data_IF_900667110181
#
_entry.id   IF_900667110181
#
_cell.length_a   1.000
_cell.length_b   1.000
_cell.length_c   1.000
_cell.angle_alpha   90.00
_cell.angle_beta   90.00
_cell.angle_gamma   90.00
#
_symmetry.space_group_name_H-M   'P 1'
#
loop_
_entity.id
_entity.type
_entity.pdbx_description
1 polymer ?
#
# COMPACT_ATOMS: atom_id res chain seq x y z
N UNK A 1 16.36 -2.04 -15.29
CA UNK A 1 17.06 -1.17 -14.34
C UNK A 1 16.88 -0.93 -13.02
N UNK A 2 16.94 -0.57 -12.04
CA UNK A 2 16.47 0.07 -10.75
C UNK A 2 16.98 1.29 -10.13
N UNK A 3 17.73 1.98 -11.14
CA UNK A 3 18.22 3.15 -11.77
C UNK A 3 16.99 3.75 -13.11
N UNK A 4 17.45 3.42 -13.84
CA UNK A 4 16.15 3.68 -14.92
C UNK A 4 14.47 3.10 -14.54
N UNK A 5 14.17 2.52 -13.27
CA UNK A 5 13.30 2.53 -12.99
C UNK A 5 12.87 4.21 -12.05
N UNK A 6 13.98 4.50 -10.98
CA UNK A 6 13.42 5.53 -10.33
C UNK A 6 13.93 6.99 -11.18
N UNK A 7 14.66 6.62 -12.31
CA UNK A 7 14.51 8.25 -13.25
C UNK A 7 13.82 8.33 -14.26
N UNK A 8 12.81 7.50 -14.46
CA UNK A 8 11.69 7.87 -15.48
C UNK A 8 10.40 6.92 -15.27
N UNK A 9 10.54 5.83 -14.46
CA UNK A 9 9.21 5.21 -14.34
C UNK A 9 8.25 5.60 -13.27
N UNK A 10 9.16 5.86 -12.20
CA UNK A 10 8.65 5.81 -10.98
C UNK A 10 8.10 7.57 -10.75
N UNK A 11 8.92 8.58 -11.25
CA UNK A 11 8.03 10.02 -11.56
C UNK A 11 6.71 9.85 -12.03
N UNK A 12 6.95 8.87 -13.31
CA UNK A 12 5.47 9.20 -13.80
C UNK A 12 4.59 8.10 -13.05
N UNK A 13 4.79 7.35 -12.02
CA UNK A 13 3.94 6.90 -11.37
C UNK A 13 3.49 7.35 -10.28
N UNK A 14 3.82 8.57 -9.66
CA UNK A 14 3.65 8.96 -8.34
C UNK A 14 2.32 9.56 -8.73
N UNK A 15 2.04 10.59 -9.37
CA UNK A 15 0.72 11.07 -9.65
C UNK A 15 -0.24 9.92 -9.95
N UNK A 16 0.03 8.83 -10.20
CA UNK A 16 -0.72 7.39 -10.62
C UNK A 16 -1.34 6.93 -9.06
N UNK A 17 0.25 6.81 -8.24
CA UNK A 17 0.01 6.52 -7.18
C UNK A 17 -1.10 7.33 -6.20
N UNK A 18 -1.32 8.48 -6.04
CA UNK A 18 -2.23 9.65 -5.49
C UNK A 18 -4.01 9.38 -6.24
N UNK A 19 -4.10 9.66 -7.26
CA UNK A 19 -4.72 9.64 -8.06
C UNK A 19 -5.93 7.87 -8.43
N UNK A 20 -5.11 7.16 -8.16
CA UNK A 20 -5.73 5.73 -8.45
C UNK A 20 -7.06 5.73 -7.58
N UNK A 21 -7.85 4.64 -8.31
CA UNK A 21 -9.21 4.34 -7.52
C UNK A 21 -9.53 3.48 -8.15
N UNK A 22 -11.05 2.18 -7.59
CA UNK A 22 -11.46 1.25 -8.05
C UNK A 22 -10.23 0.18 -8.54
N UNK A 23 -10.22 -0.64 -9.95
CA UNK A 23 -9.65 -1.19 -10.66
C UNK A 23 -8.12 -0.99 -10.72
N UNK A 24 -8.27 0.32 -10.89
CA UNK A 24 -6.64 0.46 -11.28
C UNK A 24 -5.71 0.89 -9.54
N UNK A 25 -6.38 1.24 -8.59
CA UNK A 25 -5.43 1.18 -7.33
C UNK A 25 -5.49 -0.62 -6.62
N UNK A 26 -6.82 -1.16 -7.01
CA UNK A 26 -6.91 -2.99 -6.97
C UNK A 26 -5.32 -3.46 -7.62
N UNK A 27 -4.98 -3.16 -8.97
CA UNK A 27 -3.81 -3.49 -9.96
C UNK A 27 -2.62 -2.97 -9.40
N UNK A 28 -2.48 -1.70 -8.90
CA UNK A 28 -0.95 -1.44 -8.05
C UNK A 28 -0.87 -1.93 -7.05
N UNK A 29 -2.04 -2.17 -5.89
CA UNK A 29 -1.69 -3.56 -4.78
C UNK A 29 -1.56 -4.52 -5.01
N UNK A 30 -1.80 -4.98 -6.08
CA UNK A 30 -1.62 -6.72 -6.25
C UNK A 30 -0.31 -6.96 -7.17
N UNK A 31 0.39 -5.53 -7.62
CA UNK A 31 1.87 -5.37 -8.15
C UNK A 31 2.61 -4.54 -7.06
N UNK A 32 2.26 -4.02 -6.03
CA UNK A 32 2.98 -3.45 -4.99
C UNK A 32 4.41 -4.02 -4.60
N UNK A 33 4.35 -5.57 -5.06
CA UNK A 33 6.01 -5.73 -4.81
C UNK A 33 6.88 -5.65 -5.08
N UNK A 34 6.25 -5.50 -6.93
CA UNK A 34 7.53 -4.93 -7.75
C UNK A 34 7.87 -3.71 -7.54
N UNK A 35 7.06 -2.37 -6.86
CA UNK A 35 7.39 -1.27 -7.22
C UNK A 35 7.86 -1.17 -5.67
N UNK A 36 7.58 -2.17 -4.67
CA UNK A 36 8.67 -1.90 -3.20
C UNK A 36 9.77 -2.40 -3.42
N UNK A 37 9.92 -2.97 -4.62
CA UNK A 37 11.58 -3.61 -4.52
C UNK A 37 12.18 -2.69 -5.27
N UNK A 38 11.65 -1.77 -5.94
CA UNK A 38 12.47 -1.24 -7.12
C UNK A 38 12.57 -0.01 -6.31
N UNK A 39 12.21 0.74 -5.77
CA UNK A 39 11.78 1.74 -5.29
C UNK A 39 12.55 2.39 -3.72
N UNK A 40 13.43 3.51 -3.57
CA UNK A 40 14.29 3.48 -2.61
C UNK A 40 13.21 3.65 -1.12
N UNK A 41 13.86 3.46 0.19
CA UNK A 41 12.63 3.77 1.27
C UNK A 41 12.68 4.81 1.63
N UNK A 42 12.28 6.54 0.76
CA UNK A 42 12.35 7.99 1.05
C UNK A 42 11.08 7.29 -0.21
N UNK A 43 11.34 7.29 -1.29
CA UNK A 43 9.90 6.47 -2.03
C UNK A 43 9.16 5.96 -1.80
N UNK A 44 9.00 4.72 -1.20
CA UNK A 44 8.46 4.30 -0.04
C UNK A 44 7.93 4.98 0.81
N UNK A 45 8.17 5.52 1.81
CA UNK A 45 7.55 6.23 2.68
C UNK A 45 6.52 7.80 2.30
N UNK A 46 7.20 8.21 1.21
CA UNK A 46 6.50 9.61 0.73
C UNK A 46 5.82 8.88 -0.27
N UNK A 47 5.61 8.20 -1.50
CA UNK A 47 4.51 7.93 -2.45
C UNK A 47 3.58 6.88 -2.37
N UNK A 48 4.42 5.40 -1.88
CA UNK A 48 4.04 4.10 -2.18
C UNK A 48 3.11 3.94 -0.84
N UNK A 49 3.63 3.95 0.46
CA UNK A 49 2.86 4.02 1.64
C UNK A 49 1.28 4.58 1.95
N UNK A 50 1.18 5.64 1.34
CA UNK A 50 0.36 6.80 1.34
C UNK A 50 -0.86 6.07 0.44
N UNK A 51 -0.41 5.54 -0.51
CA UNK A 51 -1.34 4.82 -1.81
C UNK A 51 -1.92 3.90 -0.84
N UNK A 52 -1.13 2.56 0.07
CA UNK A 52 -1.54 1.26 0.44
C UNK A 52 -1.98 1.88 1.79
N UNK A 53 -2.47 3.12 2.54
CA UNK A 53 -2.90 3.58 3.54
C UNK A 53 -3.96 3.89 2.99
N UNK A 54 -4.31 4.39 1.99
CA UNK A 54 -5.72 4.70 1.29
C UNK A 54 -6.42 3.38 0.96
N UNK A 55 -5.66 2.10 0.32
CA UNK A 55 -6.49 0.57 0.35
C UNK A 55 -6.92 0.20 1.23
N UNK A 56 -6.04 0.36 2.58
CA UNK A 56 -6.49 -0.22 3.78
C UNK A 56 -7.83 0.46 4.09
N UNK A 57 -8.36 2.12 3.77
CA UNK A 57 -9.30 2.41 4.45
C UNK A 57 -10.25 2.75 3.10
N UNK A 58 -10.07 1.53 1.77
CA UNK A 58 -11.36 1.73 0.89
C UNK A 58 -12.34 1.17 1.47
N UNK A 59 -13.58 1.19 0.90
CA UNK A 59 -14.77 0.44 0.56
C UNK A 59 -15.16 -1.00 0.11
N UNK A 60 -13.89 -0.74 -0.97
CA UNK A 60 -13.96 -2.39 -2.11
C UNK A 60 -13.07 -4.09 -0.86
N UNK A 61 -14.31 -4.85 -0.94
CA UNK A 61 -13.16 -5.56 0.10
C UNK A 61 -11.76 -6.32 -0.37
N UNK A 62 -12.06 -6.47 -1.95
CA UNK A 62 -11.08 -7.04 -3.15
C UNK A 62 -9.60 -6.57 -2.16
N UNK A 63 -9.71 -4.80 -2.15
CA UNK A 63 -9.15 -4.02 -2.43
C UNK A 63 -8.24 -4.28 -0.59
N UNK A 64 -9.34 -4.24 -0.10
CA UNK A 64 -8.36 -4.23 1.74
C UNK A 64 -7.91 -6.02 1.51
N UNK A 65 -8.50 -7.15 1.22
CA UNK A 65 -7.70 -8.06 1.43
C UNK A 65 -6.69 -7.97 0.57
N UNK A 66 -6.25 -7.72 -0.60
CA UNK A 66 -5.31 -7.38 -1.28
C UNK A 66 -4.10 -6.71 -0.65
N UNK A 67 -4.31 -5.67 0.06
CA UNK A 67 -3.40 -5.09 0.94
C UNK A 67 -3.17 -5.14 2.13
N UNK A 68 -3.76 -6.31 3.01
CA UNK A 68 -3.92 -7.08 4.23
C UNK A 68 -2.87 -8.11 3.71
N UNK A 69 -2.78 -8.66 2.73
CA UNK A 69 -1.60 -10.07 2.14
C UNK A 69 -0.41 -9.18 1.86
N UNK A 70 -0.38 -7.71 1.18
CA UNK A 70 0.90 -7.15 1.40
C UNK A 70 1.33 -6.73 2.62
N UNK A 71 0.47 -6.49 3.66
CA UNK A 71 1.02 -6.05 5.45
C UNK A 71 2.50 -6.71 5.58
N UNK A 72 2.36 -8.11 5.68
CA UNK A 72 3.55 -8.54 5.79
C UNK A 72 5.44 -8.31 5.40
N UNK A 73 4.25 -8.01 4.28
CA UNK A 73 5.68 -7.19 3.43
C UNK A 73 6.42 -6.39 3.38
N UNK A 74 5.35 -5.07 3.27
CA UNK A 74 5.78 -4.01 4.22
C UNK A 74 6.23 -3.73 5.67
N UNK A 75 5.87 -4.52 6.15
CA UNK A 75 6.33 -4.32 7.40
C UNK A 75 7.74 -5.09 7.60
N UNK A 76 8.08 -5.54 6.75
CA UNK A 76 9.95 -5.77 6.82
C UNK A 76 10.64 -4.79 6.03
N UNK A 77 10.01 -3.45 5.67
CA UNK A 77 10.85 -2.78 4.77
C UNK A 77 11.04 -1.44 5.69
N UNK A 78 9.75 -1.65 6.29
CA UNK A 78 9.13 -0.12 7.41
C UNK A 78 9.82 -0.60 9.10
N UNK A 79 10.07 0.87 9.00
CA UNK A 79 10.89 0.86 10.88
C UNK A 79 9.32 1.01 11.51
N UNK A 80 9.43 0.10 12.48
CA UNK A 80 8.28 0.04 13.71
C UNK A 80 7.41 1.28 14.12
N UNK A 81 8.04 2.49 14.60
CA UNK A 81 7.17 3.67 14.76
C UNK A 81 6.42 4.48 13.71
N UNK A 82 6.79 3.98 12.04
CA UNK A 82 5.98 4.39 11.24
C UNK A 82 4.26 3.54 11.45
N UNK A 83 5.12 1.88 11.20
CA UNK A 83 4.13 1.12 11.01
C UNK A 83 3.08 1.05 12.12
N UNK A 84 3.62 1.33 13.51
CA UNK A 84 2.55 1.37 14.53
C UNK A 84 1.70 2.78 14.24
N UNK A 85 2.50 3.58 13.64
CA UNK A 85 1.29 5.18 13.44
C UNK A 85 0.41 5.22 11.84
N UNK A 86 0.56 3.78 10.79
CA UNK A 86 0.18 4.39 9.38
C UNK A 86 -0.08 2.58 9.44
N UNK A 87 0.20 1.99 9.73
CA UNK A 87 -0.40 0.38 9.56
C UNK A 87 -1.25 0.02 10.36
N UNK A 88 -0.82 -0.46 11.48
CA UNK A 88 -1.17 -0.98 12.59
C UNK A 88 -2.82 -0.31 13.13
N UNK A 89 -3.04 0.73 13.19
CA UNK A 89 -4.75 1.13 13.48
C UNK A 89 -5.76 0.43 12.12
N UNK A 90 -5.14 0.79 11.19
CA UNK A 90 -6.10 0.64 9.67
C UNK A 90 -6.25 -1.02 9.80
N UNK A 91 -5.18 -1.94 10.29
CA UNK A 91 -5.40 -3.37 10.34
C UNK A 91 -6.35 -3.76 11.26
N UNK A 92 -6.08 -3.14 12.44
CA UNK A 92 -6.99 -3.33 13.87
C UNK A 92 -8.40 -2.88 13.08
N UNK A 93 -8.79 -1.63 12.76
CA UNK A 93 -9.88 -1.25 12.35
C UNK A 93 -11.12 -2.02 11.17
N UNK A 94 -9.70 -3.13 10.26
CA UNK A 94 -10.23 -3.88 8.97
C UNK A 94 -10.69 -5.31 10.15
N UNK A 95 -9.73 -5.29 11.31
CA UNK A 95 -10.57 -6.73 11.93
C UNK A 95 -11.58 -6.56 12.77
N UNK A 96 -11.62 -4.99 13.12
CA UNK A 96 -13.48 -4.59 14.02
C UNK A 96 -14.65 -4.96 13.27
N UNK A 97 -14.47 -4.26 11.67
CA UNK A 97 -15.01 -4.41 10.78
C UNK A 97 -15.78 -6.02 10.13
N UNK A 98 -14.67 -6.73 9.76
CA UNK A 98 -14.98 -8.27 9.48
C UNK A 98 -15.69 -8.69 10.41
N UNK A 99 -15.40 -8.66 12.13
CA UNK A 99 -16.14 -9.21 13.13
C UNK A 99 -17.76 -8.80 13.06
N UNK A 100 -18.49 -7.95 12.73
CA UNK A 100 -19.34 -7.57 12.45
C UNK A 100 -20.30 -8.05 11.08
N UNK A 101 -19.77 -8.31 10.42
CA UNK A 101 -20.32 -9.13 9.10
C UNK A 101 -20.30 -10.81 9.58
N UNK A 102 -19.89 -11.46 10.23
CA UNK A 102 -19.92 -12.76 10.23
C UNK A 102 -21.02 -13.10 11.62
N UNK A 103 -21.85 -11.91 11.59
CA UNK A 103 -23.45 -12.35 12.74
C UNK A 103 -24.63 -12.56 11.73
#
# INVERSE_FOLDING_TARGET
DKDDFELSTLPALVPVFTSASGETLLLLVKRADLIISKATNEHLISHILPMLVRAYDDTDPRLQEEVLRRTVTLSRQLDMKLLKQSVLPRVHGLALKTTVAAV
#
